data_IF_992206602083
#
_entry.id   IF_992206602083
#
_cell.length_a   1.000
_cell.length_b   1.000
_cell.length_c   1.000
_cell.angle_alpha   90.00
_cell.angle_beta   90.00
_cell.angle_gamma   90.00
#
_symmetry.space_group_name_H-M   'P 1'
#
loop_
_entity.id
_entity.type
_entity.pdbx_description
1 polymer ?
#
# COMPACT_ATOMS: atom_id res chain seq x y z
N UNK A 1 13.30 -7.41 -30.60
CA UNK A 1 13.81 -5.88 -30.55
C UNK A 1 12.21 -5.33 -29.66
N UNK A 2 12.11 -5.41 -28.35
CA UNK A 2 11.34 -5.23 -27.78
C UNK A 2 11.15 -3.18 -27.21
N UNK A 3 10.22 -3.01 -27.12
CA UNK A 3 10.06 -1.26 -27.81
C UNK A 3 10.56 -0.59 -26.21
N UNK A 4 11.84 0.01 -25.94
CA UNK A 4 11.63 0.67 -25.25
C UNK A 4 11.38 1.69 -24.29
N UNK A 5 10.00 2.25 -25.29
CA UNK A 5 9.07 2.74 -25.28
C UNK A 5 8.01 1.87 -24.32
N UNK A 6 7.79 1.22 -24.03
CA UNK A 6 7.08 -0.03 -23.18
C UNK A 6 7.44 0.66 -21.76
N UNK A 7 8.65 0.27 -21.70
CA UNK A 7 9.31 0.41 -20.07
C UNK A 7 9.25 1.47 -19.35
N UNK A 8 9.17 3.22 -20.35
CA UNK A 8 9.24 4.51 -20.20
C UNK A 8 7.92 4.77 -19.70
N UNK A 9 6.58 3.86 -20.41
CA UNK A 9 5.10 4.07 -20.13
C UNK A 9 5.11 3.54 -18.78
N UNK A 10 5.84 2.53 -18.31
CA UNK A 10 5.57 1.92 -16.78
C UNK A 10 5.67 2.90 -15.93
N UNK A 11 7.20 2.97 -16.06
CA UNK A 11 7.64 4.58 -15.32
C UNK A 11 6.82 5.47 -14.96
N UNK A 12 6.00 6.46 -15.83
CA UNK A 12 5.39 7.61 -15.84
C UNK A 12 4.18 7.35 -15.36
N UNK A 13 3.74 5.80 -15.81
CA UNK A 13 2.61 5.31 -15.00
C UNK A 13 2.58 5.47 -13.13
N UNK A 14 3.72 4.33 -12.78
CA UNK A 14 4.03 4.79 -11.23
C UNK A 14 4.68 6.14 -10.64
N UNK A 15 5.45 6.74 -11.65
CA UNK A 15 5.72 7.97 -11.08
C UNK A 15 4.32 9.01 -11.00
N UNK A 16 3.67 8.87 -11.69
CA UNK A 16 2.04 9.54 -11.90
C UNK A 16 1.21 9.40 -10.42
N UNK A 17 0.94 7.86 -9.95
CA UNK A 17 0.45 7.60 -8.86
C UNK A 17 0.99 7.97 -7.91
N UNK A 18 2.70 8.08 -7.89
CA UNK A 18 3.15 8.89 -6.45
C UNK A 18 3.19 10.16 -6.61
N UNK A 19 3.10 10.94 -7.59
CA UNK A 19 3.38 12.12 -7.96
C UNK A 19 1.70 12.57 -7.49
N UNK A 20 0.82 11.34 -7.61
CA UNK A 20 -0.27 12.10 -6.67
C UNK A 20 -0.73 12.00 -5.29
N UNK A 21 0.28 10.77 -4.79
CA UNK A 21 0.69 10.59 -3.47
C UNK A 21 0.80 11.64 -2.82
N UNK A 22 2.40 12.51 -3.81
CA UNK A 22 2.86 13.73 -2.87
C UNK A 22 2.24 15.23 -3.20
N UNK A 23 1.46 15.07 -3.89
CA UNK A 23 0.60 16.63 -4.90
C UNK A 23 -0.77 16.68 -3.43
N UNK A 24 -1.01 16.06 -2.50
CA UNK A 24 -2.09 16.13 -1.66
C UNK A 24 -2.00 17.22 -0.66
N UNK A 25 -1.82 18.46 -1.04
CA UNK A 25 -2.35 19.71 -0.36
C UNK A 25 -3.41 19.79 0.16
N UNK A 26 -4.48 18.81 0.54
CA UNK A 26 -5.35 19.13 0.96
C UNK A 26 -5.82 17.90 1.99
N UNK A 27 -5.87 17.79 3.25
CA UNK A 27 -6.01 16.98 4.60
C UNK A 27 -7.51 17.30 4.31
N UNK A 28 -8.28 16.80 3.93
CA UNK A 28 -9.86 16.87 4.04
C UNK A 28 -10.66 16.52 5.43
N UNK A 29 -9.54 15.86 6.51
CA UNK A 29 -9.79 15.04 7.61
C UNK A 29 -8.46 15.24 8.82
N UNK A 30 -9.06 16.12 9.93
CA UNK A 30 -7.85 16.66 10.70
C UNK A 30 -7.24 15.11 11.33
N UNK A 31 -8.10 14.23 11.73
CA UNK A 31 -7.45 13.06 12.17
C UNK A 31 -8.16 11.59 11.61
N UNK A 32 -7.27 10.14 11.68
CA UNK A 32 -7.80 9.24 11.64
C UNK A 32 -9.30 8.83 12.29
N UNK A 33 -9.65 9.43 13.32
CA UNK A 33 -10.77 9.46 13.73
C UNK A 33 -12.03 9.88 13.22
N UNK A 34 -11.55 11.23 12.29
CA UNK A 34 -12.67 11.80 11.79
C UNK A 34 -12.84 11.28 10.27
N UNK A 35 -11.50 11.10 10.37
CA UNK A 35 -11.94 10.39 8.91
C UNK A 35 -12.90 8.59 8.95
N UNK A 36 -12.49 7.96 9.83
CA UNK A 36 -13.01 7.13 10.35
C UNK A 36 -14.75 7.29 10.88
N UNK A 37 -14.91 8.04 10.93
CA UNK A 37 -16.17 8.51 11.76
C UNK A 37 -17.15 9.28 10.15
N UNK A 38 -16.61 9.41 9.05
CA UNK A 38 -17.27 9.93 8.10
C UNK A 38 -17.38 8.56 7.22
N UNK A 39 -17.06 7.57 7.33
CA UNK A 39 -17.86 6.03 6.54
C UNK A 39 -18.68 6.31 6.90
N UNK A 40 -19.79 5.85 6.29
CA UNK A 40 -21.07 5.60 6.64
C UNK A 40 -21.77 3.80 6.19
N UNK A 41 -21.01 3.30 5.69
CA UNK A 41 -21.25 2.04 5.19
C UNK A 41 -20.59 0.90 6.07
N UNK A 42 -21.58 0.75 6.89
CA UNK A 42 -21.05 -0.17 8.12
C UNK A 42 -20.17 -1.44 7.78
N UNK A 43 -20.16 -2.16 6.74
CA UNK A 43 -19.36 -3.22 6.07
C UNK A 43 -17.80 -2.62 6.03
N UNK A 44 -17.81 -1.21 5.36
CA UNK A 44 -16.72 -1.00 4.75
C UNK A 44 -16.20 -0.59 6.37
N UNK A 45 -17.01 0.42 7.58
CA UNK A 45 -15.63 0.95 8.94
C UNK A 45 -15.55 -0.56 9.20
N UNK A 46 -16.49 -1.50 9.73
CA UNK A 46 -16.05 -3.14 10.12
C UNK A 46 -15.01 -3.53 9.38
N UNK A 47 -14.52 -3.68 8.15
CA UNK A 47 -13.30 -4.10 7.68
C UNK A 47 -12.19 -3.04 7.81
N UNK A 48 -12.33 -2.03 8.09
CA UNK A 48 -11.50 -1.23 8.31
C UNK A 48 -11.04 -1.32 9.73
N UNK A 49 -11.42 -1.11 10.58
CA UNK A 49 -11.69 -1.54 12.27
C UNK A 49 -10.29 -2.94 11.90
N UNK A 50 -10.41 -3.74 11.55
CA UNK A 50 -9.75 -4.93 11.32
C UNK A 50 -8.42 -4.74 10.52
N UNK A 51 -8.25 -3.90 9.50
CA UNK A 51 -7.19 -4.32 8.57
C UNK A 51 -6.64 -2.77 9.92
N UNK A 52 -6.84 -2.03 10.42
CA UNK A 52 -6.18 -1.14 11.62
C UNK A 52 -5.62 -2.20 12.61
N UNK A 53 -6.34 -3.02 13.24
CA UNK A 53 -6.24 -3.81 14.09
C UNK A 53 -4.92 -4.89 13.86
N UNK A 54 -5.07 -5.16 12.80
CA UNK A 54 -3.78 -5.96 11.90
C UNK A 54 -2.78 -5.19 11.92
N UNK A 55 -2.81 -4.18 10.89
CA UNK A 55 -1.15 -3.73 10.59
C UNK A 55 -0.83 -2.69 12.15
N UNK A 56 -1.70 -2.16 12.98
CA UNK A 56 -1.09 -1.81 13.94
C UNK A 56 -0.29 -3.21 14.95
N UNK A 57 -0.55 -4.19 14.87
CA UNK A 57 -0.37 -5.66 15.34
C UNK A 57 1.29 -6.00 14.43
N UNK A 58 1.33 -5.62 13.70
CA UNK A 58 1.97 -5.82 12.51
C UNK A 58 3.52 -5.15 12.95
N UNK A 59 3.26 -3.77 12.71
CA UNK A 59 4.28 -2.79 12.32
C UNK A 59 4.43 -2.22 13.98
N UNK A 60 3.90 -2.53 14.49
CA UNK A 60 3.64 -1.66 15.99
C UNK A 60 3.35 -0.10 16.05
N UNK A 61 2.45 0.62 14.85
CA UNK A 61 2.67 1.81 14.95
C UNK A 61 0.99 2.34 14.80
N UNK A 62 0.93 3.23 15.17
CA UNK A 62 -0.72 3.64 14.78
C UNK A 62 -0.83 4.06 13.17
N UNK A 63 -2.25 4.15 13.25
CA UNK A 63 -2.22 4.55 11.71
C UNK A 63 -2.05 6.43 11.95
N UNK A 64 -1.63 6.50 10.72
CA UNK A 64 -2.10 8.20 9.91
C UNK A 64 -2.34 8.32 8.57
N UNK A 65 -3.30 9.41 8.37
CA UNK A 65 -3.42 9.61 7.49
C UNK A 65 -2.27 10.23 6.08
N UNK A 66 -2.61 9.32 4.89
CA UNK A 66 -1.95 9.75 3.86
C UNK A 66 -3.00 10.05 2.73
N UNK A 67 -3.05 11.63 2.08
CA UNK A 67 -3.59 11.79 0.91
C UNK A 67 -4.82 11.72 1.95
N UNK A 68 -6.01 11.51 0.69
CA UNK A 68 -7.28 11.69 0.58
C UNK A 68 -8.46 10.45 1.35
N UNK A 69 -7.55 9.52 2.00
CA UNK A 69 -8.17 8.75 2.57
C UNK A 69 -7.02 7.50 3.03
N UNK A 70 -6.10 7.52 2.59
CA UNK A 70 -5.10 6.14 3.02
C UNK A 70 -4.52 6.13 3.91
N UNK A 71 -4.94 5.23 4.82
CA UNK A 71 -4.38 4.92 6.67
C UNK A 71 -3.22 3.83 6.47
N UNK A 72 -1.74 4.31 6.30
CA UNK A 72 -0.75 4.05 6.54
C UNK A 72 -0.49 3.93 7.74
N UNK A 73 0.91 3.24 7.70
CA UNK A 73 1.48 2.49 9.24
C UNK A 73 3.14 3.00 9.10
N UNK A 74 3.61 3.25 10.22
CA UNK A 74 5.01 3.27 10.06
C UNK A 74 4.85 3.86 8.27
N UNK A 75 6.76 4.15 8.44
CA UNK A 75 7.46 5.52 7.22
C UNK A 75 8.70 4.59 7.24
N UNK A 76 8.85 4.87 5.58
CA UNK A 76 10.41 5.22 5.09
C UNK A 76 10.67 5.93 4.18
N UNK A 77 11.94 6.39 4.32
CA UNK A 77 12.25 7.33 2.93
C UNK A 77 12.87 6.35 1.76
N UNK A 78 12.57 7.59 0.87
CA UNK A 78 12.98 6.65 -0.67
C UNK A 78 13.72 7.86 -1.32
N UNK A 79 14.61 7.25 -2.14
CA UNK A 79 15.22 8.38 -3.76
C UNK A 79 15.49 7.40 -4.89
N UNK A 80 15.51 8.16 -5.63
CA UNK A 80 15.57 8.00 -6.79
C UNK A 80 17.10 8.23 -7.17
N UNK A 81 17.16 7.89 -8.69
CA UNK A 81 18.36 8.07 -8.97
C UNK A 81 18.60 9.11 -9.64
N UNK A 82 17.02 9.78 -10.26
CA UNK A 82 16.80 11.27 -10.61
C UNK A 82 17.20 12.46 -9.47
N UNK A 83 17.25 11.80 -8.57
CA UNK A 83 17.54 12.95 -7.13
C UNK A 83 16.40 13.64 -6.45
N UNK A 84 15.28 12.15 -7.02
CA UNK A 84 13.93 12.69 -6.09
C UNK A 84 13.78 11.70 -5.19
N UNK A 85 13.10 12.59 -3.71
CA UNK A 85 13.56 11.95 -2.72
C UNK A 85 11.70 12.26 -2.04
N UNK A 86 11.69 11.07 -1.15
CA UNK A 86 10.77 11.24 -0.29
C UNK A 86 10.25 10.90 0.87
N UNK A 87 9.32 10.42 1.91
CA UNK A 87 8.53 9.80 2.77
C UNK A 87 7.13 8.83 1.93
N UNK A 88 7.19 7.56 2.40
CA UNK A 88 6.57 6.84 2.36
C UNK A 88 5.54 5.43 3.24
N UNK A 89 4.51 5.56 3.35
CA UNK A 89 3.88 4.56 4.27
C UNK A 89 4.24 3.14 4.00
N UNK A 90 5.19 2.48 5.03
CA UNK A 90 4.82 1.11 4.99
C UNK A 90 4.41 0.24 4.44
N UNK A 91 3.04 -0.18 4.89
CA UNK A 91 2.08 -0.78 4.72
C UNK A 91 0.76 0.02 4.92
N UNK A 92 -0.20 0.09 4.20
CA UNK A 92 -1.63 0.83 4.30
C UNK A 92 -2.87 0.20 3.46
N UNK A 93 -3.71 0.78 3.98
CA UNK A 93 -4.97 0.35 2.61
C UNK A 93 -5.92 1.67 2.94
N UNK A 94 -6.86 1.35 1.71
CA UNK A 94 -7.74 2.87 1.03
C UNK A 94 -9.12 2.23 1.16
N UNK A 95 -9.95 2.25 2.36
CA UNK A 95 -11.23 2.20 2.43
C UNK A 95 -11.88 2.68 1.53
N UNK A 96 -13.11 1.61 0.50
CA UNK A 96 -14.10 2.61 -0.28
C UNK A 96 -15.14 1.72 -0.09
N UNK A 97 -16.77 2.43 -0.12
CA UNK A 97 -17.62 1.30 -0.40
C UNK A 97 -17.09 0.24 -1.32
N UNK A 98 -17.42 -0.66 -1.04
CA UNK A 98 -17.62 -1.87 -1.76
C UNK A 98 -16.26 -2.60 -2.59
N UNK A 99 -15.17 -1.06 -2.29
CA UNK A 99 -13.66 -1.80 -2.77
C UNK A 99 -12.52 -1.31 -1.63
N UNK A 100 -11.90 -2.19 -0.91
CA UNK A 100 -10.97 -1.93 -0.25
C UNK A 100 -9.38 -2.09 -1.15
N UNK A 101 -8.82 -0.90 -0.88
CA UNK A 101 -6.97 -1.13 -1.32
C UNK A 101 -6.33 -1.53 -0.49
N UNK A 102 -5.26 -2.76 -1.36
CA UNK A 102 -4.29 -2.89 0.50
C UNK A 102 -3.10 -2.35 -0.84
N UNK A 103 -2.22 -1.97 -0.53
CA UNK A 103 -0.87 -1.33 -0.70
C UNK A 103 0.60 -2.04 -0.32
N UNK A 104 0.78 -2.72 -0.94
CA UNK A 104 2.29 -3.77 -1.34
C UNK A 104 3.13 -2.64 -1.67
N UNK A 105 4.13 -2.06 -1.10
CA UNK A 105 5.19 -1.30 -1.37
C UNK A 105 6.31 -1.93 -2.22
N UNK A 106 6.38 -2.65 -1.52
CA UNK A 106 7.41 -3.90 -2.76
C UNK A 106 6.84 -4.67 -4.09
N UNK A 107 5.44 -4.42 -4.04
CA UNK A 107 5.17 -4.92 -5.29
C UNK A 107 4.64 -6.26 -4.85
N UNK A 108 3.02 -6.60 -6.19
CA UNK A 108 2.33 -7.51 -5.43
C UNK A 108 3.29 -9.47 -6.05
N UNK A 109 4.14 -8.97 -7.03
CA UNK A 109 4.92 -10.35 -7.55
C UNK A 109 5.48 -11.12 -6.80
N UNK A 110 5.89 -10.65 -6.13
CA UNK A 110 6.74 -11.63 -4.69
C UNK A 110 5.78 -12.67 -3.97
N UNK A 111 4.42 -12.04 -4.10
CA UNK A 111 3.40 -12.79 -3.43
C UNK A 111 2.48 -13.85 -4.37
N UNK A 112 2.85 -14.23 -5.19
CA UNK A 112 2.14 -14.75 -6.45
C UNK A 112 1.06 -16.27 -5.65
N UNK A 113 2.13 -17.24 -4.84
CA UNK A 113 1.38 -18.53 -3.95
C UNK A 113 0.37 -18.02 -2.75
N UNK A 114 0.74 -17.07 -2.24
CA UNK A 114 -0.20 -16.72 -1.32
C UNK A 114 -1.34 -15.62 -1.78
N UNK A 115 -1.39 -14.70 -3.28
CA UNK A 115 -2.10 -14.64 -3.86
C UNK A 115 -3.81 -15.77 -4.54
N UNK A 116 -2.63 -16.43 -4.72
CA UNK A 116 -3.61 -17.77 -5.18
C UNK A 116 -4.24 -18.23 -4.10
N UNK A 117 -3.85 -18.05 -2.53
CA UNK A 117 -4.37 -18.92 -1.74
C UNK A 117 -5.24 -17.44 -1.07
N UNK A 118 -5.86 -16.38 -1.58
CA UNK A 118 -6.02 -15.17 -0.83
C UNK A 118 -7.87 -15.34 -0.75
N UNK A 119 -8.25 -15.55 -1.73
CA UNK A 119 -9.68 -15.78 -2.48
C UNK A 119 -9.80 -15.10 -3.60
N UNK A 120 -11.41 -13.80 -3.30
CA UNK A 120 -11.77 -13.51 -4.25
C UNK A 120 -10.83 -11.48 -3.98
N UNK A 121 -9.85 -11.49 -5.13
CA UNK A 121 -9.78 -10.04 -5.27
C UNK A 121 -9.39 -10.05 -6.77
N UNK A 122 -8.31 -8.85 -6.76
CA UNK A 122 -7.71 -8.27 -8.41
C UNK A 122 -6.71 -7.73 -7.78
N UNK A 123 -5.52 -7.02 -9.03
CA UNK A 123 -3.96 -6.92 -8.57
C UNK A 123 -4.11 -6.33 -9.18
N UNK A 124 -3.10 -5.29 -8.57
CA UNK A 124 -2.22 -4.32 -9.73
C UNK A 124 -0.87 -4.16 -9.07
N UNK A 125 0.02 -3.86 -9.52
CA UNK A 125 1.73 -3.49 -9.95
C UNK A 125 1.24 -3.39 -8.01
N UNK A 126 1.10 -2.52 -7.74
CA UNK A 126 1.58 -2.38 -5.69
C UNK A 126 0.47 -2.54 -5.41
N UNK A 127 -1.00 -3.09 -5.72
CA UNK A 127 -2.37 -2.74 -5.49
C UNK A 127 -2.95 -4.22 -5.10
N UNK A 128 -3.26 -4.50 -3.87
CA UNK A 128 -4.17 -5.67 -3.68
C UNK A 128 -5.60 -5.26 -4.13
N UNK A 129 -6.82 -5.20 -4.37
CA UNK A 129 -8.28 -4.51 -4.32
C UNK A 129 -8.99 -5.75 -3.56
N UNK A 130 -10.21 -5.74 -2.97
CA UNK A 130 -11.11 -6.29 -2.27
C UNK A 130 -12.25 -6.12 -2.24
N UNK A 131 -13.19 -6.21 -2.42
CA UNK A 131 -14.94 -5.97 -2.05
C UNK A 131 -14.87 -5.67 -1.02
N UNK A 132 -15.07 -6.93 0.12
CA UNK A 132 -14.75 -6.90 1.50
C UNK A 132 -13.99 -8.32 2.03
N UNK A 133 -13.59 -7.53 3.09
CA UNK A 133 -12.51 -8.81 4.13
C UNK A 133 -13.35 -10.42 4.02
N UNK A 134 -14.61 -10.61 3.95
CA UNK A 134 -15.20 -11.88 4.27
C UNK A 134 -15.28 -12.23 2.90
N UNK A 135 -14.28 -11.83 1.90
CA UNK A 135 -14.15 -12.81 0.30
C UNK A 135 -13.18 -13.37 0.51
N UNK A 136 -11.74 -12.97 1.32
CA UNK A 136 -10.78 -13.13 1.56
C UNK A 136 -10.49 -13.99 2.78
N UNK A 137 -9.36 -14.99 2.94
CA UNK A 137 -8.30 -15.97 3.46
C UNK A 137 -7.81 -14.93 4.49
N UNK A 138 -8.46 -14.25 5.65
CA UNK A 138 -7.69 -13.26 6.34
C UNK A 138 -6.07 -13.37 7.25
N UNK A 139 -5.74 -14.86 7.33
CA UNK A 139 -4.53 -14.93 7.87
C UNK A 139 -4.02 -15.06 6.93
N UNK A 140 -3.92 -15.09 5.34
CA UNK A 140 -3.51 -15.57 4.10
C UNK A 140 -2.77 -14.04 3.92
N UNK A 141 -4.19 -12.77 3.92
CA UNK A 141 -3.91 -11.54 3.94
C UNK A 141 -3.10 -10.93 5.03
N UNK A 142 -3.23 -11.25 6.57
CA UNK A 142 -2.03 -10.65 7.44
C UNK A 142 -0.21 -11.32 6.89
N UNK A 143 -0.52 -12.45 6.49
CA UNK A 143 0.99 -12.90 6.23
C UNK A 143 1.71 -12.22 4.76
N UNK A 144 0.80 -12.01 3.77
CA UNK A 144 1.20 -11.15 2.79
C UNK A 144 1.73 -9.70 3.18
N UNK A 145 1.12 -9.15 4.23
CA UNK A 145 0.90 -7.81 4.46
C UNK A 145 2.20 -7.94 5.63
N UNK A 146 2.14 -8.79 6.40
CA UNK A 146 3.43 -9.09 7.53
C UNK A 146 5.25 -8.99 6.62
N UNK A 147 4.75 -10.04 5.99
CA UNK A 147 6.52 -10.17 4.68
C UNK A 147 6.65 -9.10 3.80
N UNK A 148 5.88 -8.45 3.43
CA UNK A 148 5.79 -6.77 2.70
C UNK A 148 6.60 -5.94 3.87
N UNK A 149 5.99 -6.10 5.18
CA UNK A 149 6.32 -4.95 6.08
C UNK A 149 7.94 -5.09 6.76
N UNK A 150 8.05 -6.40 6.70
CA UNK A 150 9.45 -7.02 7.35
C UNK A 150 10.05 -6.49 6.17
N UNK A 151 10.06 -6.96 4.43
CA UNK A 151 10.92 -6.64 3.47
C UNK A 151 11.16 -5.40 3.32
N UNK A 152 10.25 -4.37 3.38
CA UNK A 152 10.88 -2.83 3.17
C UNK A 152 11.18 -2.21 4.37
N UNK A 153 11.33 -2.70 5.85
CA UNK A 153 11.62 -2.47 6.93
C UNK A 153 13.34 -3.24 6.89
N UNK A 154 13.70 -4.36 6.37
CA UNK A 154 14.84 -4.45 6.44
C UNK A 154 15.72 -3.75 5.22
N UNK A 155 15.26 -3.39 4.03
CA UNK A 155 15.79 -2.40 3.48
C UNK A 155 16.20 -1.39 3.49
N UNK A 156 14.93 -0.60 4.23
CA UNK A 156 15.39 1.00 5.45
C UNK A 156 16.26 0.62 6.08
N UNK A 157 17.17 -0.40 6.57
CA UNK A 157 17.88 -0.13 7.70
C UNK A 157 19.27 0.83 7.18
N UNK A 158 19.24 0.56 5.86
CA UNK A 158 20.73 0.94 5.79
C UNK A 158 20.69 2.17 4.72
N UNK A 159 19.62 2.80 4.78
CA UNK A 159 19.36 4.05 3.92
C UNK A 159 18.37 4.25 3.63
N UNK A 160 17.84 5.22 2.42
CA UNK A 160 16.55 5.98 1.20
C UNK A 160 16.66 4.26 0.99
N UNK A 161 15.77 3.92 0.64
CA UNK A 161 15.43 2.86 -0.83
C UNK A 161 15.01 3.37 -1.59
N UNK A 162 16.11 2.99 -2.99
CA UNK A 162 16.00 2.73 -4.19
C UNK A 162 14.77 1.91 -4.69
N UNK A 163 14.08 3.14 -5.30
CA UNK A 163 12.43 1.91 -5.85
C UNK A 163 13.34 1.35 -6.91
N UNK A 164 13.96 1.69 -7.97
CA UNK A 164 14.14 1.18 -9.27
C UNK A 164 15.02 -0.09 -8.92
N UNK A 165 15.56 -0.72 -8.04
CA UNK A 165 15.98 -1.82 -7.68
C UNK A 165 14.90 -2.88 -7.60
N UNK A 166 13.78 -2.68 -7.20
CA UNK A 166 12.61 -3.43 -7.63
C UNK A 166 12.02 -3.76 -8.70
N UNK A 167 12.19 -3.32 -9.54
CA UNK A 167 11.82 -3.46 -10.77
C UNK A 167 12.26 -4.65 -11.76
N UNK A 168 13.91 -4.45 -11.15
CA UNK A 168 14.79 -5.49 -11.95
C UNK A 168 15.29 -7.37 -11.09
N UNK A 169 14.38 -7.52 -10.22
CA UNK A 169 14.35 -9.08 -9.75
C UNK A 169 13.39 -9.43 -10.21
N UNK A 170 13.44 -10.06 -11.50
CA UNK A 170 12.47 -11.32 -12.06
C UNK A 170 12.56 -12.40 -11.31
#
# INVERSE_FOLDING_TARGET
MVARGQLERLGERDSVIISAMDKVNAQKYDSVKDYMASLTDEQTVNDSRMLIEMMQRISGHEPKLWNVGTLGFDSYHYKYDSGREGDSFVIGFYPRKGKITVYLMDGTARFSELLAKLGKHTITGYCIYIKQLSNVELPVLEQIVRQSYEYIKSMSKDGPINRILWQTEK
#
